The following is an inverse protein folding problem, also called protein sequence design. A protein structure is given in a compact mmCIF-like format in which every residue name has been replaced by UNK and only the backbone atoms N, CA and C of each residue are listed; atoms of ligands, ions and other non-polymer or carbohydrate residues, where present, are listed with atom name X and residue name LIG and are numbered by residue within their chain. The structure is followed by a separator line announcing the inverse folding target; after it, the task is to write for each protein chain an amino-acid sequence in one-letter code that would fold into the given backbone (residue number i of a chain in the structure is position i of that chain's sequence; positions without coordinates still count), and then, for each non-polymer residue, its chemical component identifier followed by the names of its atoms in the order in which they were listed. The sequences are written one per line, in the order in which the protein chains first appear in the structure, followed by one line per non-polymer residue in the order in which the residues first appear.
data_IF_014778255622
#
_entry.id   IF_014778255622
#
_cell.length_a   1.000
_cell.length_b   1.000
_cell.length_c   1.000
_cell.angle_alpha   90.00
_cell.angle_beta   90.00
_cell.angle_gamma   90.00
#
_symmetry.space_group_name_H-M   'P 1'
#
loop_
_entity.id
_entity.type
_entity.pdbx_description
1 polymer ?
#
# COMPACT_ATOMS: atom_id res chain seq x y z
N UNK A 1 11.59 -4.40 15.38
CA UNK A 1 11.06 -2.99 14.91
C UNK A 1 10.00 -3.16 15.82
N UNK A 2 9.45 -2.21 16.93
CA UNK A 2 8.42 -2.17 16.99
C UNK A 2 7.14 -1.17 16.52
N UNK A 3 6.39 -1.22 15.25
CA UNK A 3 5.62 -0.38 14.87
C UNK A 3 4.75 -0.77 14.45
N UNK A 4 3.27 0.08 15.16
CA UNK A 4 2.25 -0.07 15.49
C UNK A 4 1.76 -0.36 13.84
N UNK A 5 0.97 -1.30 13.24
CA UNK A 5 0.63 -1.84 11.97
C UNK A 5 -1.08 -0.88 12.06
N UNK A 6 -1.38 -0.47 11.02
CA UNK A 6 -2.67 -0.32 10.72
C UNK A 6 -3.38 -0.57 9.79
N UNK A 7 -4.72 -0.96 9.42
CA UNK A 7 -5.55 -1.41 8.62
C UNK A 7 -5.31 -0.26 7.48
N UNK A 8 -5.54 -0.65 6.11
CA UNK A 8 -5.32 0.28 5.01
C UNK A 8 -7.36 0.55 4.98
N UNK A 9 -7.59 2.25 4.95
CA UNK A 9 -9.21 2.29 4.52
C UNK A 9 -9.39 2.34 3.64
N UNK A 10 -10.57 1.91 3.57
CA UNK A 10 -11.62 1.36 2.70
C UNK A 10 -11.57 2.52 1.47
N UNK A 11 -11.76 1.78 0.51
CA UNK A 11 -11.59 2.87 -0.90
C UNK A 11 -13.12 3.32 -1.45
N UNK A 12 -13.42 4.58 -0.95
CA UNK A 12 -14.28 5.64 -1.12
C UNK A 12 -14.49 5.18 -2.98
N UNK A 13 -16.11 4.90 -3.06
CA UNK A 13 -17.08 5.16 -4.22
C UNK A 13 -16.79 6.31 -4.41
N UNK A 14 -16.98 7.20 -5.24
CA UNK A 14 -17.21 8.49 -5.37
C UNK A 14 -17.42 8.77 -7.62
N UNK A 15 -18.01 9.75 -8.23
CA UNK A 15 -18.62 9.64 -9.10
C UNK A 15 -17.72 11.31 -9.61
N UNK A 16 -16.92 11.85 -8.92
CA UNK A 16 -15.98 12.55 -9.07
C UNK A 16 -15.07 12.80 -8.15
N UNK A 17 -13.89 13.32 -8.49
CA UNK A 17 -12.76 13.33 -7.14
C UNK A 17 -12.56 14.06 -6.24
N UNK A 18 -12.37 13.57 -5.15
CA UNK A 18 -12.72 13.94 -3.92
C UNK A 18 -11.65 14.79 -3.38
N UNK A 19 -10.46 15.60 -4.32
CA UNK A 19 -9.74 16.19 -3.87
C UNK A 19 -9.90 17.59 -4.79
N UNK A 20 -10.59 17.71 -6.11
CA UNK A 20 -10.52 18.96 -7.03
C UNK A 20 -12.41 18.73 -7.57
N UNK A 21 -12.80 18.02 -7.51
CA UNK A 21 -14.66 17.64 -7.31
C UNK A 21 -14.68 17.38 -9.15
N UNK A 22 -13.77 17.40 -10.04
CA UNK A 22 -13.82 17.13 -11.08
C UNK A 22 -14.41 15.56 -11.18
N UNK A 23 -15.62 15.48 -12.50
CA UNK A 23 -16.06 14.25 -12.39
C UNK A 23 -15.22 13.03 -13.53
N UNK A 24 -15.34 11.93 -12.95
CA UNK A 24 -14.49 10.99 -13.40
C UNK A 24 -15.47 10.57 -14.64
N UNK A 25 -14.75 9.73 -15.86
CA UNK A 25 -15.48 9.78 -17.44
C UNK A 25 -16.73 9.05 -17.51
N UNK A 26 -17.17 8.25 -16.82
CA UNK A 26 -18.22 8.06 -16.36
C UNK A 26 -19.56 8.90 -15.93
N UNK A 27 -19.37 9.89 -15.44
CA UNK A 27 -20.23 11.01 -14.80
C UNK A 27 -20.62 11.84 -16.14
N UNK A 28 -21.09 11.35 -17.29
CA UNK A 28 -20.76 12.02 -18.33
C UNK A 28 -22.08 13.27 -18.32
N UNK A 29 -23.15 13.23 -17.05
CA UNK A 29 -23.74 14.32 -17.03
C UNK A 29 -22.75 15.52 -16.31
N UNK A 30 -21.73 15.27 -15.15
CA UNK A 30 -21.15 16.06 -14.68
C UNK A 30 -19.68 16.45 -15.56
N UNK A 31 -19.64 15.97 -16.69
CA UNK A 31 -18.41 16.31 -17.82
C UNK A 31 -19.40 17.64 -18.42
N UNK A 32 -20.54 16.87 -19.18
CA UNK A 32 -21.12 18.09 -19.71
C UNK A 32 -21.54 19.30 -18.90
N UNK A 33 -22.11 19.47 -17.91
CA UNK A 33 -22.29 20.33 -16.66
C UNK A 33 -21.09 21.09 -16.71
N UNK A 34 -19.62 20.45 -16.45
CA UNK A 34 -18.63 21.07 -16.00
C UNK A 34 -17.44 21.85 -16.95
N UNK A 35 -18.06 21.75 -18.91
CA UNK A 35 -17.74 21.89 -20.14
C UNK A 35 -15.86 21.33 -19.72
N UNK A 36 -15.64 20.45 -18.76
CA UNK A 36 -14.59 19.65 -19.01
C UNK A 36 -13.62 19.03 -20.46
N UNK A 37 -12.98 19.78 -20.54
CA UNK A 37 -12.57 18.97 -21.85
C UNK A 37 -11.34 17.87 -21.11
N UNK A 38 -11.69 16.39 -20.90
CA UNK A 38 -10.51 15.34 -21.09
C UNK A 38 -11.01 14.66 -20.17
N UNK A 39 -11.01 12.71 -20.49
CA UNK A 39 -11.49 12.39 -19.49
C UNK A 39 -10.24 11.65 -18.43
N UNK A 40 -10.98 12.09 -17.32
CA UNK A 40 -10.08 11.70 -15.99
C UNK A 40 -10.56 10.26 -15.58
N UNK A 41 -9.55 9.46 -15.24
CA UNK A 41 -9.66 8.18 -14.47
C UNK A 41 -9.74 8.19 -13.21
N UNK A 42 -10.24 7.29 -12.19
CA UNK A 42 -10.63 7.31 -11.25
C UNK A 42 -9.49 6.39 -10.63
N UNK A 43 -8.83 6.58 -8.88
CA UNK A 43 -7.60 6.47 -8.99
C UNK A 43 -8.06 6.42 -7.07
N UNK A 44 -7.59 5.17 -6.27
CA UNK A 44 -7.04 5.57 -4.92
C UNK A 44 -6.01 6.04 -4.95
N UNK A 45 -6.24 6.92 -3.27
CA UNK A 45 -5.08 7.16 -2.48
C UNK A 45 -5.01 6.24 -1.13
N UNK A 46 -3.61 5.29 -1.70
CA UNK A 46 -3.75 4.53 -0.67
C UNK A 46 -4.02 4.10 1.06
N UNK A 47 -3.21 5.30 1.12
CA UNK A 47 -3.36 6.52 2.65
C UNK A 47 -4.82 6.34 3.41
N UNK A 48 -5.62 6.98 2.57
CA UNK A 48 -6.97 7.61 3.00
C UNK A 48 -8.18 6.92 2.31
N UNK A 49 -8.05 6.33 1.40
CA UNK A 49 -9.18 5.52 0.80
C UNK A 49 -9.84 6.58 -0.32
N UNK A 50 -9.34 7.93 -0.59
CA UNK A 50 -10.29 8.93 -1.51
C UNK A 50 -10.01 8.46 -2.98
N UNK A 51 -11.50 8.36 -3.41
CA UNK A 51 -11.08 8.44 -4.88
C UNK A 51 -10.97 9.67 -5.47
N UNK A 52 -9.71 9.99 -6.11
CA UNK A 52 -9.18 10.87 -6.94
C UNK A 52 -8.66 10.76 -7.99
N UNK A 53 -7.98 11.86 -9.34
CA UNK A 53 -7.93 12.04 -10.31
C UNK A 53 -6.09 11.97 -10.75
N UNK A 54 -5.63 11.44 -11.71
CA UNK A 54 -4.34 11.20 -12.18
C UNK A 54 -3.77 12.59 -11.94
N UNK A 55 -4.37 14.11 -11.74
CA UNK A 55 -3.62 15.28 -11.22
C UNK A 55 -3.47 15.61 -9.91
N UNK A 56 -4.24 15.00 -9.24
CA UNK A 56 -4.71 15.03 -7.62
C UNK A 56 -3.21 14.35 -6.95
N UNK A 57 -3.23 13.05 -7.67
CA UNK A 57 -2.79 12.05 -7.25
C UNK A 57 -1.01 11.43 -7.71
N UNK A 58 -0.24 12.63 -8.74
CA UNK A 58 0.80 12.21 -9.14
C UNK A 58 2.11 11.59 -8.21
N UNK A 59 2.20 11.64 -6.46
CA UNK A 59 3.10 11.07 -5.94
C UNK A 59 2.83 9.65 -5.33
N UNK A 60 4.17 8.73 -5.00
CA UNK A 60 4.22 7.94 -4.94
C UNK A 60 5.19 7.54 -3.41
N UNK A 61 4.74 6.88 -1.98
CA UNK A 61 5.30 6.49 -0.97
C UNK A 61 4.95 5.29 -0.70
N UNK A 62 6.42 4.58 0.08
CA UNK A 62 5.99 3.26 0.72
C UNK A 62 5.05 3.72 1.60
N UNK A 63 4.41 3.02 2.61
CA UNK A 63 3.45 3.21 3.95
C UNK A 63 3.55 1.97 4.44
N UNK A 64 4.98 1.65 4.98
CA UNK A 64 5.45 0.30 5.59
C UNK A 64 4.17 0.12 6.71
N UNK A 65 3.98 1.01 7.43
CA UNK A 65 2.80 0.79 8.75
C UNK A 65 1.23 0.77 8.26
N UNK A 66 1.11 0.67 7.40
CA UNK A 66 -0.33 0.01 6.13
C UNK A 66 0.27 -1.15 5.57
N UNK A 67 1.00 -1.63 5.59
CA UNK A 67 1.98 -3.05 5.14
C UNK A 67 2.18 -2.62 3.35
N UNK A 68 2.19 -1.10 3.10
CA UNK A 68 3.17 -1.18 1.53
C UNK A 68 4.38 -0.99 1.54
N UNK A 69 5.14 -2.00 1.79
CA UNK A 69 6.57 -1.92 1.76
C UNK A 69 7.17 -0.96 0.13
N UNK A 70 6.55 -1.26 -0.81
CA UNK A 70 6.83 -0.42 -1.95
C UNK A 70 5.75 0.88 -2.05
N UNK A 71 6.06 1.75 -3.13
CA UNK A 71 5.87 2.83 -3.13
C UNK A 71 4.55 2.69 -3.57
N UNK A 72 3.70 3.23 -2.94
CA UNK A 72 1.61 3.46 -3.46
C UNK A 72 1.26 4.52 -3.96
N UNK A 73 0.64 5.08 -4.79
CA UNK A 73 -0.02 5.80 -5.32
C UNK A 73 -0.50 6.65 -4.06
N UNK A 74 -0.51 8.27 -3.77
CA UNK A 74 -0.81 9.07 -2.64
C UNK A 74 -1.54 10.59 -3.46
N UNK A 75 -2.81 11.01 -2.36
CA UNK A 75 -3.28 12.30 -2.78
C UNK A 75 -2.05 13.11 -2.26
N UNK A 76 -1.99 14.45 -2.79
CA UNK A 76 -1.27 15.43 -2.31
C UNK A 76 -1.30 15.52 -1.30
N UNK A 77 -2.15 15.49 -0.78
CA UNK A 77 -2.07 16.19 1.03
C UNK A 77 -1.50 15.21 1.82
N UNK A 78 -2.18 13.41 1.51
CA UNK A 78 -1.65 12.11 2.16
C UNK A 78 0.29 12.53 1.61
N UNK A 79 0.59 12.76 0.23
CA UNK A 79 1.94 12.73 0.54
C UNK A 79 2.47 13.87 1.18
N UNK A 80 2.07 15.10 1.18
CA UNK A 80 3.01 16.41 2.10
C UNK A 80 2.64 16.07 3.43
N UNK A 81 1.72 15.46 4.13
CA UNK A 81 1.52 14.99 5.77
C UNK A 81 2.53 13.38 5.98
N UNK A 82 3.50 13.07 4.90
CA UNK A 82 4.27 11.72 5.42
C UNK A 82 5.13 12.15 6.41
N UNK A 83 5.55 11.85 7.29
CA UNK A 83 6.76 12.02 8.29
C UNK A 83 7.37 10.84 8.26
N UNK A 84 8.80 10.76 8.48
CA UNK A 84 10.45 10.07 8.59
C UNK A 84 9.70 8.58 9.23
N UNK A 85 9.09 8.43 9.69
CA UNK A 85 8.34 7.30 10.49
C UNK A 85 7.34 6.34 9.45
N UNK A 86 6.88 7.18 8.53
CA UNK A 86 6.11 6.57 7.80
C UNK A 86 6.51 5.78 6.58
N UNK A 87 8.00 6.08 6.61
CA UNK A 87 8.63 5.80 5.53
C UNK A 87 9.79 4.78 5.50
N UNK A 88 9.48 4.22 7.37
CA UNK A 88 10.90 3.15 7.37
C UNK A 88 10.09 1.81 7.71
N UNK A 89 10.94 1.15 7.15
CA UNK A 89 10.59 -0.08 6.52
C UNK A 89 10.15 -1.33 7.50
N UNK A 90 9.03 -1.89 7.61
CA UNK A 90 9.08 -2.74 8.90
C UNK A 90 8.94 -4.09 8.80
N UNK A 91 9.26 -4.26 7.35
CA UNK A 91 9.55 -5.55 6.82
C UNK A 91 11.22 -6.05 6.67
N UNK A 92 11.47 -6.98 7.07
CA UNK A 92 13.18 -7.68 7.00
C UNK A 92 12.88 -8.29 5.76
N UNK A 93 13.45 -7.86 4.56
CA UNK A 93 13.43 -8.48 3.47
C UNK A 93 14.41 -9.89 3.26
N UNK A 94 13.39 -10.69 3.41
CA UNK A 94 15.01 -11.86 3.45
C UNK A 94 14.50 -12.52 2.01
N UNK A 95 15.53 -12.45 1.27
CA UNK A 95 15.38 -13.12 0.08
C UNK A 95 15.55 -14.41 -0.10
N UNK A 96 14.40 -15.26 -0.29
CA UNK A 96 14.17 -16.63 0.11
C UNK A 96 14.59 -16.93 -1.59
N UNK A 97 16.07 -17.41 -1.54
CA UNK A 97 16.05 -17.36 -3.50
C UNK A 97 15.91 -18.70 -4.22
N UNK A 98 15.35 -19.00 -3.15
CA UNK A 98 14.05 -20.78 -3.44
C UNK A 98 12.65 -20.47 -3.39
N UNK A 99 11.86 -21.07 -4.19
CA UNK A 99 10.50 -21.28 -4.11
C UNK A 99 9.53 -21.88 -2.90
N UNK A 100 9.58 -21.55 -1.86
CA UNK A 100 8.60 -22.30 -1.00
C UNK A 100 7.49 -22.63 -1.13
N UNK A 101 7.47 -23.95 -0.65
CA UNK A 101 6.15 -24.51 -0.54
C UNK A 101 5.39 -25.01 0.83
N UNK A 102 6.33 -24.81 1.91
CA UNK A 102 5.71 -24.62 3.17
C UNK A 102 6.50 -23.98 4.03
N UNK A 103 5.69 -23.36 4.95
CA UNK A 103 5.90 -22.29 6.03
C UNK A 103 5.71 -23.63 7.49
N UNK A 104 6.54 -23.15 8.53
CA UNK A 104 5.79 -23.16 9.88
C UNK A 104 6.48 -22.15 10.86
N UNK A 105 5.89 -21.85 11.60
CA UNK A 105 6.82 -21.17 12.80
C UNK A 105 6.37 -21.59 14.10
N UNK A 106 8.10 -22.10 14.67
CA UNK A 106 7.80 -22.28 15.89
C UNK A 106 7.85 -21.87 17.47
N UNK A 107 7.07 -21.17 17.55
CA UNK A 107 6.83 -19.75 18.29
C UNK A 107 7.45 -20.00 19.90
N UNK A 108 7.92 -20.88 20.40
CA UNK A 108 8.52 -21.30 21.67
C UNK A 108 10.14 -20.84 21.28
N UNK A 109 10.76 -20.99 20.14
CA UNK A 109 11.99 -20.73 19.66
C UNK A 109 12.15 -19.91 18.85
N UNK A 110 11.31 -19.09 18.91
CA UNK A 110 11.33 -18.25 17.86
C UNK A 110 11.68 -18.23 16.53
N UNK A 111 11.34 -19.58 15.78
CA UNK A 111 12.48 -19.78 14.53
C UNK A 111 11.07 -19.67 13.92
N UNK A 112 11.42 -19.45 12.64
CA UNK A 112 10.62 -19.72 11.14
C UNK A 112 11.28 -21.10 10.11
N UNK A 113 10.82 -21.95 10.14
CA UNK A 113 11.02 -22.74 9.25
C UNK A 113 10.66 -22.57 7.89
N UNK A 114 11.23 -23.02 6.54
CA UNK A 114 10.78 -22.77 5.20
C UNK A 114 11.46 -24.07 4.51
N UNK A 115 10.80 -24.87 3.57
CA UNK A 115 10.83 -25.74 2.78
C UNK A 115 10.85 -25.23 1.59
N UNK A 116 11.65 -25.55 0.81
CA UNK A 116 11.50 -25.51 -1.09
C UNK A 116 11.69 -26.67 -2.17
N UNK A 117 11.48 -26.41 -2.97
CA UNK A 117 11.52 -28.39 -4.34
C UNK A 117 13.20 -28.37 -4.83
N UNK A 118 14.10 -26.90 -4.01
CA UNK A 118 15.16 -27.92 -3.72
C UNK A 118 15.59 -28.51 -2.72
N UNK A 119 15.18 -29.12 -2.15
CA UNK A 119 15.37 -30.54 -1.03
C UNK A 119 16.77 -29.67 0.15
N UNK A 120 16.20 -27.86 0.23
CA UNK A 120 17.03 -27.44 1.41
C UNK A 120 15.85 -27.20 2.50
N UNK A 121 15.94 -26.73 3.33
CA UNK A 121 15.28 -26.69 4.59
C UNK A 121 15.88 -25.90 5.27
N UNK A 122 15.22 -24.62 5.25
CA UNK A 122 15.86 -23.08 6.40
C UNK A 122 15.49 -22.95 7.19
N UNK A 123 16.02 -22.70 8.10
CA UNK A 123 15.23 -22.24 9.64
C UNK A 123 15.97 -20.69 10.15
N UNK A 124 15.28 -19.84 9.95
CA UNK A 124 15.14 -18.74 10.61
C UNK A 124 15.36 -18.26 12.03
N UNK A 125 16.48 -17.41 12.82
CA UNK A 125 16.02 -16.90 14.06
C UNK A 125 14.90 -15.69 13.85
N UNK A 126 13.78 -15.76 14.26
CA UNK A 126 13.22 -14.58 14.13
C UNK A 126 13.59 -14.16 15.25
N UNK A 127 14.00 -12.32 15.15
CA UNK A 127 13.92 -11.54 16.43
C UNK A 127 12.82 -11.64 17.48
N UNK A 128 13.09 -11.67 19.21
CA UNK A 128 12.28 -11.72 19.47
C UNK A 128 11.33 -10.29 19.41
N UNK A 129 10.12 -10.15 19.49
CA UNK A 129 9.09 -9.54 19.52
C UNK A 129 9.50 -8.71 21.13
N UNK A 130 10.55 -8.03 21.07
CA UNK A 130 10.29 -6.99 22.46
C UNK A 130 9.36 -6.04 22.74
#
# INVERSE_FOLDING_TARGET
MKGKRFETPEWQEGDACQQCGHPFFWNVRGIVGAKTMGVRRQHHCRRCGKAVCDPCSTHQAPLPCLGFEYPVRLCAPCHASLQPQDLLPMACFMDSKHRIVKVDIHEASNTLLTTGNDRLVKLWELPNPG
#
